data_IF_429795244334
#
_entry.id   IF_429795244334
#
_cell.length_a   1.000
_cell.length_b   1.000
_cell.length_c   1.000
_cell.angle_alpha   90.00
_cell.angle_beta   90.00
_cell.angle_gamma   90.00
#
_symmetry.space_group_name_H-M   'P 1'
#
loop_
_entity.id
_entity.type
_entity.pdbx_description
1 polymer ?
#
# COMPACT_ATOMS: atom_id res chain seq x y z
N UNK A 1 -4.99 3.27 25.59
CA UNK A 1 -4.18 2.98 24.58
C UNK A 1 -4.68 1.74 24.40
N UNK A 2 -5.37 1.57 23.37
CA UNK A 2 -6.10 1.13 22.74
C UNK A 2 -4.71 0.08 21.73
N UNK A 3 -4.50 -1.24 21.98
CA UNK A 3 -3.40 -2.29 21.84
C UNK A 3 -3.77 -2.79 20.47
N UNK A 4 -5.00 -2.48 20.14
CA UNK A 4 -5.18 -3.05 18.66
C UNK A 4 -4.84 -2.50 17.60
N UNK A 5 -4.88 -0.80 17.62
CA UNK A 5 -4.55 -0.33 16.64
C UNK A 5 -2.81 -0.65 16.38
N UNK A 6 -2.25 -0.41 17.54
CA UNK A 6 -0.75 -0.75 17.52
C UNK A 6 -0.50 -2.10 16.45
N UNK A 7 -0.65 -3.05 16.41
CA UNK A 7 -0.78 -4.19 15.55
C UNK A 7 -0.62 -3.97 13.90
N UNK A 8 -2.46 -2.88 14.05
CA UNK A 8 -2.62 -2.31 12.41
C UNK A 8 -1.75 -1.93 12.25
N UNK A 9 -1.02 -0.89 12.85
CA UNK A 9 -0.36 0.33 12.65
C UNK A 9 1.55 -0.58 12.15
N UNK A 10 1.83 -1.46 13.05
CA UNK A 10 3.26 -2.43 12.18
C UNK A 10 2.64 -2.96 10.96
N UNK A 11 1.38 -3.66 10.35
CA UNK A 11 1.69 -4.37 9.49
C UNK A 11 0.89 -2.94 8.58
N UNK A 12 0.56 -1.95 8.62
CA UNK A 12 0.23 -0.87 7.42
C UNK A 12 2.07 0.02 6.74
N UNK A 13 2.86 -0.49 8.25
CA UNK A 13 4.00 0.36 7.75
C UNK A 13 4.78 -0.54 6.25
N UNK A 14 5.05 -1.84 7.03
CA UNK A 14 5.65 -3.03 6.16
C UNK A 14 4.83 -3.13 4.63
N UNK A 15 3.80 -3.12 4.52
CA UNK A 15 2.61 -3.15 3.54
C UNK A 15 3.20 -1.36 2.87
N UNK A 16 2.96 -0.35 3.52
CA UNK A 16 3.46 1.06 2.50
C UNK A 16 4.52 0.48 2.32
N UNK A 17 5.95 0.51 2.71
CA UNK A 17 7.06 0.13 2.21
C UNK A 17 7.28 -0.59 0.79
N UNK A 18 6.41 -2.08 1.38
CA UNK A 18 6.53 -2.50 -0.13
C UNK A 18 5.42 -1.93 -1.36
N UNK A 19 4.24 -1.04 -0.95
CA UNK A 19 4.41 -0.04 -1.87
C UNK A 19 4.78 0.99 -2.99
N UNK A 20 6.01 1.34 -1.87
CA UNK A 20 6.97 2.47 -2.08
C UNK A 20 7.98 1.89 -3.17
N UNK A 21 8.51 0.40 -2.54
CA UNK A 21 9.37 -0.23 -3.61
C UNK A 21 8.57 -0.59 -4.93
N UNK A 22 7.02 -0.78 -4.78
CA UNK A 22 6.28 -1.25 -6.10
C UNK A 22 6.40 -0.30 -7.15
N UNK A 23 6.39 1.44 -6.50
CA UNK A 23 6.02 2.53 -7.17
C UNK A 23 7.35 2.92 -7.73
N UNK A 24 8.23 2.72 -6.82
CA UNK A 24 9.79 3.74 -7.15
C UNK A 24 10.09 2.61 -8.81
N UNK A 25 10.05 1.33 -8.95
CA UNK A 25 10.20 0.66 -9.57
C UNK A 25 8.43 0.67 -11.23
N UNK A 26 8.15 1.39 -10.89
CA UNK A 26 6.96 1.28 -11.60
C UNK A 26 5.61 2.43 -11.31
N UNK A 27 6.51 3.54 -11.84
CA UNK A 27 5.39 5.12 -11.56
C UNK A 27 4.27 4.97 -12.01
N UNK A 28 3.88 4.37 -12.78
CA UNK A 28 2.75 4.59 -13.49
C UNK A 28 1.48 3.63 -12.48
N UNK A 29 1.67 2.80 -12.21
CA UNK A 29 0.88 2.14 -11.02
C UNK A 29 -0.01 2.49 -10.17
N UNK A 30 -1.40 2.61 -10.65
CA UNK A 30 -2.21 2.52 -9.92
C UNK A 30 -2.41 1.79 -8.38
N UNK A 31 -3.50 1.47 -7.92
CA UNK A 31 -3.56 0.86 -6.76
C UNK A 31 -4.32 -0.39 -6.77
N UNK A 32 -4.89 -0.75 -7.56
CA UNK A 32 -4.88 -2.29 -8.27
C UNK A 32 -4.05 -2.55 -8.95
N UNK A 33 -2.93 -2.34 -9.89
CA UNK A 33 -1.61 -3.22 -10.01
C UNK A 33 -0.69 -3.39 -8.85
N UNK A 34 -0.71 -2.38 -8.04
CA UNK A 34 0.52 -2.25 -6.68
C UNK A 34 -0.21 -3.74 -5.84
N UNK A 35 -2.11 -3.46 -6.00
CA UNK A 35 -2.34 -4.79 -4.99
C UNK A 35 -1.83 -5.93 -5.56
N UNK A 36 -2.04 -6.09 -7.09
CA UNK A 36 -1.82 -7.67 -7.50
C UNK A 36 -0.25 -7.90 -7.58
N UNK A 37 1.29 -7.02 -7.48
CA UNK A 37 2.39 -6.81 -7.00
C UNK A 37 2.12 -7.58 -5.68
N UNK A 38 1.37 -6.41 -4.94
CA UNK A 38 1.76 -6.90 -3.34
C UNK A 38 1.28 -8.30 -2.78
N UNK A 39 0.44 -8.82 -3.73
CA UNK A 39 -0.32 -10.49 -3.99
C UNK A 39 0.41 -11.20 -4.51
N UNK A 40 1.50 -10.99 -5.49
CA UNK A 40 2.90 -11.78 -5.56
C UNK A 40 4.00 -11.76 -4.68
N UNK A 41 4.06 -11.00 -4.13
CA UNK A 41 5.00 -10.51 -3.25
C UNK A 41 4.37 -11.63 -2.03
N UNK A 42 3.36 -12.25 -1.58
CA UNK A 42 2.79 -12.83 -0.80
C UNK A 42 1.68 -12.16 0.65
N UNK A 43 1.82 -10.61 0.19
CA UNK A 43 0.56 -10.35 1.02
C UNK A 43 -0.39 -10.06 0.65
N UNK A 44 -1.62 -10.77 2.05
CA UNK A 44 -2.69 -10.86 1.66
C UNK A 44 -3.53 -9.50 2.28
N UNK A 45 -3.56 -8.32 1.20
CA UNK A 45 -4.23 -7.14 1.49
C UNK A 45 -5.49 -6.61 0.71
N UNK A 46 -6.14 -6.17 1.16
CA UNK A 46 -7.54 -6.02 -0.09
C UNK A 46 -7.17 -4.47 -0.47
N UNK A 47 -7.71 -4.64 -2.06
CA UNK A 47 -7.33 -3.48 -2.46
C UNK A 47 -7.95 -1.80 -1.56
N UNK A 48 -8.80 -2.11 -0.91
CA UNK A 48 -9.15 -0.35 -0.22
C UNK A 48 -8.72 -0.48 0.48
N UNK A 49 -7.87 -1.24 1.54
CA UNK A 49 -6.70 -0.92 1.97
C UNK A 49 -5.93 -0.57 1.27
N UNK A 50 -5.55 -1.07 0.40
CA UNK A 50 -4.29 -0.22 -0.68
C UNK A 50 -4.25 0.87 -0.74
N UNK A 51 -5.75 1.41 -1.39
CA UNK A 51 -6.26 2.37 -1.88
C UNK A 51 -6.03 3.66 -1.01
N UNK A 52 -6.61 2.91 0.47
CA UNK A 52 -6.47 4.18 1.42
C UNK A 52 -5.30 4.52 1.93
N UNK A 53 -4.31 3.57 1.96
CA UNK A 53 -2.73 3.73 2.35
C UNK A 53 -2.33 4.66 1.30
N UNK A 54 -1.86 4.45 0.26
CA UNK A 54 -1.47 5.40 -1.09
C UNK A 54 -2.34 6.71 -1.62
N UNK A 55 -3.66 6.85 -0.62
CA UNK A 55 -4.34 8.11 -0.49
C UNK A 55 -3.71 9.03 0.96
N UNK A 56 -3.82 8.06 1.79
CA UNK A 56 -2.80 8.93 3.34
C UNK A 56 -1.59 9.23 2.72
N UNK A 57 -0.61 8.47 2.09
CA UNK A 57 0.74 8.99 1.64
C UNK A 57 1.01 9.56 0.50
N UNK A 58 -0.28 10.07 -0.17
CA UNK A 58 0.05 11.06 -1.42
C UNK A 58 0.43 10.03 -2.65
N UNK A 59 0.53 8.88 -2.93
CA UNK A 59 1.22 8.19 -3.51
C UNK A 59 0.23 7.81 -5.07
N UNK A 60 -0.85 8.31 -4.92
CA UNK A 60 -1.72 8.16 -5.85
C UNK A 60 -1.07 8.87 -7.23
N UNK A 61 -0.99 8.49 -8.17
CA UNK A 61 -0.92 9.35 -9.35
C UNK A 61 -1.69 9.87 -9.37
N UNK A 62 -1.76 11.24 -9.43
CA UNK A 62 -2.80 12.34 -9.85
C UNK A 62 -2.19 12.94 -11.23
N UNK A 63 -2.70 12.43 -12.10
CA UNK A 63 -2.52 13.00 -13.13
C UNK A 63 -3.24 14.46 -13.39
N UNK A 64 -1.76 15.61 -13.22
CA UNK A 64 -2.03 16.71 -13.82
C UNK A 64 -1.91 17.21 -14.89
#
# INVERSE_FOLDING_TARGET
MNHFESAKRQCDQKILMSINNIKEKYPKYGYRSVTKELHRLGFLVNHKRVLRLMKENNLICNRS
#
